data_IF_692333047103
#
_entry.id   IF_692333047103
#
_cell.length_a   1.000
_cell.length_b   1.000
_cell.length_c   1.000
_cell.angle_alpha   90.00
_cell.angle_beta   90.00
_cell.angle_gamma   90.00
#
_symmetry.space_group_name_H-M   'P 1'
#
loop_
_entity.id
_entity.type
_entity.pdbx_description
1 polymer ?
#
# COMPACT_ATOMS: atom_id res chain seq x y z
N UNK A 1 1.94 28.91 2.08
CA UNK A 1 0.54 27.88 1.40
C UNK A 1 1.27 28.06 0.10
N UNK A 2 1.56 29.19 -0.56
CA UNK A 2 1.71 29.40 -2.51
C UNK A 2 2.82 28.50 -2.41
N UNK A 3 3.87 27.75 -1.98
CA UNK A 3 4.79 26.85 -1.96
C UNK A 3 4.88 25.90 -2.06
N UNK A 4 3.77 25.12 -1.08
CA UNK A 4 3.18 23.84 -0.83
C UNK A 4 2.20 23.62 -1.83
N UNK A 5 1.25 24.49 -2.17
CA UNK A 5 0.76 24.40 -3.10
C UNK A 5 1.06 24.02 -4.48
N UNK A 6 2.18 24.58 -5.48
CA UNK A 6 2.61 24.76 -6.08
C UNK A 6 3.61 23.16 -5.97
N UNK A 7 4.35 22.82 -5.03
CA UNK A 7 5.11 21.37 -4.87
C UNK A 7 3.88 20.39 -4.89
N UNK A 8 2.97 20.42 -4.57
CA UNK A 8 1.93 19.46 -4.75
C UNK A 8 1.47 19.56 -6.40
N UNK A 9 1.48 20.18 -7.04
CA UNK A 9 0.94 20.17 -8.29
C UNK A 9 1.83 19.74 -8.99
N UNK A 10 2.65 20.05 -9.03
CA UNK A 10 4.14 19.40 -9.89
C UNK A 10 4.12 17.92 -9.21
N UNK A 11 4.10 17.63 -7.73
CA UNK A 11 4.60 16.37 -7.75
C UNK A 11 3.24 15.54 -8.33
N UNK A 12 2.22 16.03 -7.89
CA UNK A 12 0.89 15.42 -8.74
C UNK A 12 0.92 15.38 -10.41
N UNK A 13 1.33 15.86 -10.89
CA UNK A 13 1.97 16.17 -12.35
C UNK A 13 2.90 15.14 -12.98
N UNK A 14 3.93 15.20 -11.95
CA UNK A 14 4.99 14.16 -12.41
C UNK A 14 4.61 12.75 -11.99
N UNK A 15 4.46 12.33 -10.91
CA UNK A 15 3.83 11.25 -10.61
C UNK A 15 2.88 10.65 -11.81
N UNK A 16 1.85 11.39 -12.09
CA UNK A 16 0.91 11.22 -13.27
C UNK A 16 1.71 10.67 -14.29
N UNK A 17 2.40 11.91 -15.12
CA UNK A 17 3.31 11.39 -15.75
C UNK A 17 3.94 10.02 -16.20
N UNK A 18 5.10 10.05 -14.72
CA UNK A 18 5.91 9.12 -15.16
C UNK A 18 4.93 7.62 -14.81
N UNK A 19 3.79 7.48 -14.19
CA UNK A 19 2.45 6.35 -13.96
C UNK A 19 2.38 5.72 -15.98
N UNK A 20 2.63 6.40 -16.74
CA UNK A 20 2.41 6.21 -17.74
C UNK A 20 3.38 5.34 -18.89
N UNK A 21 2.69 4.35 -19.12
CA UNK A 21 3.50 3.24 -20.05
C UNK A 21 4.36 4.24 -21.09
N UNK A 22 3.46 4.66 -21.69
CA UNK A 22 4.54 5.99 -22.99
C UNK A 22 5.94 6.61 -22.12
N UNK A 23 5.55 6.90 -20.96
CA UNK A 23 6.50 7.52 -20.46
C UNK A 23 7.85 6.82 -20.45
N UNK A 24 7.84 5.36 -20.16
CA UNK A 24 8.61 4.56 -19.99
C UNK A 24 9.21 3.83 -21.41
N UNK A 25 8.17 4.25 -22.87
CA UNK A 25 8.99 3.84 -23.72
C UNK A 25 9.69 5.44 -24.10
N UNK A 26 9.48 6.70 -24.00
CA UNK A 26 10.03 7.72 -23.55
C UNK A 26 11.55 7.99 -22.99
N UNK A 27 11.33 7.15 -21.85
CA UNK A 27 12.72 7.41 -21.21
C UNK A 27 13.82 6.06 -21.85
N UNK A 28 12.84 4.45 -22.11
CA UNK A 28 14.30 3.83 -22.99
C UNK A 28 14.84 4.81 -23.95
N UNK A 29 14.02 5.81 -24.95
CA UNK A 29 14.39 6.31 -26.38
C UNK A 29 15.21 7.17 -26.01
N UNK A 30 15.45 7.84 -24.98
CA UNK A 30 16.04 8.96 -24.18
C UNK A 30 17.52 8.16 -24.23
N UNK A 31 17.58 7.00 -23.12
CA UNK A 31 18.58 6.29 -22.99
C UNK A 31 19.56 5.31 -24.20
N UNK A 32 18.66 4.88 -25.26
CA UNK A 32 19.00 4.72 -26.48
C UNK A 32 19.49 5.71 -27.14
N UNK A 33 18.76 6.73 -27.17
CA UNK A 33 19.94 7.95 -27.67
C UNK A 33 21.24 8.73 -27.33
N UNK A 34 21.23 8.46 -26.02
CA UNK A 34 22.22 8.56 -25.35
C UNK A 34 23.26 7.61 -25.82
N UNK A 35 22.88 6.04 -25.25
CA UNK A 35 23.67 5.20 -26.10
C UNK A 35 24.20 5.30 -26.92
N UNK A 36 23.46 5.69 -28.10
CA UNK A 36 23.84 6.00 -29.18
C UNK A 36 25.13 7.41 -29.77
N UNK A 37 25.07 8.17 -28.98
CA UNK A 37 25.78 8.87 -28.92
C UNK A 37 26.94 9.16 -28.38
N UNK A 38 26.99 7.69 -27.61
CA UNK A 38 28.66 6.96 -27.38
C UNK A 38 29.93 7.54 -28.28
N UNK A 39 29.41 6.25 -29.66
CA UNK A 39 30.40 6.95 -30.42
C UNK A 39 31.38 7.70 -30.80
N UNK A 40 30.54 9.20 -30.61
CA UNK A 40 30.77 10.49 -31.18
C UNK A 40 31.51 10.98 -30.02
N UNK A 41 31.20 10.94 -28.64
CA UNK A 41 31.55 11.32 -27.73
C UNK A 41 33.16 10.30 -27.17
N UNK A 42 33.28 9.10 -27.94
CA UNK A 42 34.09 8.57 -28.07
C UNK A 42 34.14 7.57 -26.71
N UNK A 43 33.48 7.55 -26.08
CA UNK A 43 32.70 6.70 -24.45
C UNK A 43 33.15 7.53 -23.42
N UNK A 44 33.76 9.18 -23.34
CA UNK A 44 34.28 9.74 -22.71
C UNK A 44 34.14 9.77 -21.58
N UNK A 45 34.78 10.05 -20.46
CA UNK A 45 34.28 10.14 -18.94
C UNK A 45 33.18 11.63 -18.52
N UNK A 46 33.38 12.46 -19.81
CA UNK A 46 32.51 13.30 -19.05
C UNK A 46 30.96 12.80 -19.79
N UNK A 47 30.99 12.12 -21.02
CA UNK A 47 29.07 11.60 -21.67
C UNK A 47 29.04 10.54 -20.19
N UNK A 48 29.50 9.71 -19.58
CA UNK A 48 29.41 8.93 -18.65
C UNK A 48 28.94 9.36 -17.28
N UNK A 49 29.72 10.32 -17.18
CA UNK A 49 28.75 11.44 -16.35
C UNK A 49 27.80 11.94 -15.94
N UNK A 50 27.38 12.83 -16.88
CA UNK A 50 26.18 13.23 -17.57
C UNK A 50 25.21 12.61 -16.75
N UNK A 51 24.96 11.21 -17.50
CA UNK A 51 24.21 10.48 -17.26
C UNK A 51 23.61 9.73 -16.14
N UNK A 52 25.39 9.57 -15.71
CA UNK A 52 24.88 8.77 -14.05
C UNK A 52 24.38 10.09 -13.14
N UNK A 53 25.32 11.63 -13.24
CA UNK A 53 24.53 12.59 -12.38
C UNK A 53 23.43 12.94 -12.47
N UNK A 54 23.00 12.55 -13.81
CA UNK A 54 21.67 13.32 -13.78
C UNK A 54 20.57 12.17 -13.89
N UNK A 55 20.52 10.80 -13.73
CA UNK A 55 20.12 9.29 -13.14
C UNK A 55 19.77 9.70 -11.85
N UNK A 56 20.97 9.96 -10.99
CA UNK A 56 21.13 10.39 -9.25
C UNK A 56 20.33 11.04 -8.86
N UNK A 57 20.55 12.29 -9.78
CA UNK A 57 19.86 13.68 -9.15
C UNK A 57 17.90 13.04 -9.39
N UNK A 58 17.58 12.69 -10.61
CA UNK A 58 16.49 12.26 -10.83
C UNK A 58 16.06 11.76 -9.72
N UNK A 59 16.77 10.37 -9.51
CA UNK A 59 16.07 9.01 -8.39
C UNK A 59 16.01 9.86 -7.38
N UNK A 60 16.69 10.78 -6.81
CA UNK A 60 17.02 11.73 -5.40
C UNK A 60 15.61 12.24 -5.41
N UNK A 61 15.15 13.00 -6.49
CA UNK A 61 14.15 14.08 -6.43
C UNK A 61 12.85 12.88 -5.93
N UNK A 62 12.88 11.55 -7.33
CA UNK A 62 11.79 10.85 -7.42
C UNK A 62 11.48 9.94 -6.04
N UNK A 63 12.62 9.73 -4.85
CA UNK A 63 12.58 9.37 -3.83
C UNK A 63 11.14 10.01 -3.31
N UNK A 64 11.48 11.11 -3.09
CA UNK A 64 10.69 12.08 -1.82
C UNK A 64 9.74 12.33 -3.16
N UNK A 65 9.41 12.50 -4.10
CA UNK A 65 8.03 12.21 -5.07
C UNK A 65 6.92 11.06 -4.70
N UNK A 66 7.68 9.76 -4.50
CA UNK A 66 7.04 8.61 -4.34
C UNK A 66 6.67 9.09 -2.79
N UNK A 67 7.55 9.37 -1.79
CA UNK A 67 7.37 8.95 -0.69
C UNK A 67 5.93 10.29 -0.15
N UNK A 68 6.18 11.71 -1.07
CA UNK A 68 4.86 12.38 -0.97
C UNK A 68 3.79 11.54 -1.40
N UNK A 69 3.43 11.37 -2.55
CA UNK A 69 2.69 10.29 -2.79
C UNK A 69 1.70 9.41 -2.06
N UNK A 70 2.64 8.68 -1.91
CA UNK A 70 2.53 7.72 -0.95
C UNK A 70 1.62 8.03 0.40
N UNK A 71 2.36 9.15 0.87
CA UNK A 71 2.04 9.56 2.16
C UNK A 71 0.72 10.50 2.36
N UNK A 72 0.22 10.75 1.30
CA UNK A 72 -0.86 11.04 1.16
C UNK A 72 -1.89 10.31 0.38
N UNK A 73 -1.50 9.10 -0.34
CA UNK A 73 -2.73 8.16 -0.72
C UNK A 73 -2.64 7.36 0.94
N UNK A 74 -1.97 7.06 1.38
CA UNK A 74 -2.09 6.28 2.92
C UNK A 74 -3.19 7.00 3.82
N UNK A 75 -3.14 8.13 3.97
CA UNK A 75 -4.05 9.18 4.72
C UNK A 75 -5.56 8.96 3.80
N UNK A 76 -5.73 9.40 2.86
CA UNK A 76 -7.10 9.09 1.92
C UNK A 76 -7.46 7.83 2.16
N UNK A 77 -6.26 6.84 2.36
CA UNK A 77 -7.21 5.52 2.24
C UNK A 77 -7.13 5.15 3.91
N UNK A 78 -6.82 5.45 4.93
CA UNK A 78 -7.50 5.21 6.35
C UNK A 78 -8.94 6.30 6.25
N UNK A 79 -8.73 7.22 6.01
CA UNK A 79 -10.18 7.93 6.22
C UNK A 79 -11.26 7.76 5.43
N UNK A 80 -10.89 6.81 4.23
CA UNK A 80 -11.95 5.75 3.90
C UNK A 80 -12.27 4.48 4.79
N UNK A 81 -11.38 3.94 4.89
CA UNK A 81 -11.40 3.06 5.99
C UNK A 81 -12.24 3.22 7.34
N UNK A 82 -11.84 4.56 7.82
CA UNK A 82 -12.88 4.93 9.07
C UNK A 82 -14.20 5.27 8.92
N UNK A 83 -14.75 5.58 7.53
CA UNK A 83 -15.60 6.06 7.31
C UNK A 83 -16.52 4.75 6.75
N UNK A 84 -15.82 3.88 6.55
CA UNK A 84 -16.76 1.93 6.38
C UNK A 84 -17.09 1.69 7.60
N UNK A 85 -15.78 2.15 8.69
CA UNK A 85 -16.27 0.75 10.02
C UNK A 85 -17.33 1.85 10.43
N UNK A 86 -17.33 3.16 10.47
CA UNK A 86 -18.25 4.07 11.05
C UNK A 86 -19.36 3.71 10.46
N UNK A 87 -19.81 3.69 9.35
CA UNK A 87 -21.08 3.51 8.54
C UNK A 87 -21.59 1.67 8.69
N UNK A 88 -20.55 0.76 8.64
CA UNK A 88 -20.94 -0.14 9.54
C UNK A 88 -21.10 -0.46 10.60
N UNK A 89 -22.01 -0.84 11.13
CA UNK A 89 -22.31 -1.39 13.02
C UNK A 89 -21.29 -1.89 13.30
N UNK A 90 -19.81 -1.85 12.81
CA UNK A 90 -18.69 -2.52 13.50
C UNK A 90 -18.32 -1.79 14.73
N UNK A 91 -17.76 -2.54 16.07
CA UNK A 91 -17.32 -1.95 16.92
C UNK A 91 -16.22 -0.41 16.32
N UNK A 92 -16.78 0.51 16.51
CA UNK A 92 -15.60 1.78 16.56
C UNK A 92 -14.08 1.95 16.89
N UNK A 93 -13.71 0.46 17.65
CA UNK A 93 -12.58 0.40 18.32
C UNK A 93 -11.38 0.37 17.19
N UNK A 94 -11.50 0.35 15.80
CA UNK A 94 -10.85 0.44 14.83
C UNK A 94 -10.91 1.83 14.11
N UNK A 95 -11.02 2.73 14.41
CA UNK A 95 -11.06 3.74 13.95
C UNK A 95 -9.93 4.88 14.76
N UNK A 96 -8.77 4.95 13.44
CA UNK A 96 -7.93 6.15 14.12
C UNK A 96 -6.86 4.67 15.00
N UNK A 97 -6.76 3.79 14.38
CA UNK A 97 -5.73 2.40 15.20
C UNK A 97 -4.48 2.71 14.41
N UNK A 98 -4.19 3.61 13.14
CA UNK A 98 -2.50 3.96 12.44
C UNK A 98 -2.05 5.13 13.51
N UNK A 99 -2.60 5.43 14.69
CA UNK A 99 -2.42 6.54 15.78
C UNK A 99 -1.45 5.75 16.62
N UNK A 100 -2.02 4.55 16.99
CA UNK A 100 -1.66 3.78 18.07
C UNK A 100 0.44 3.67 17.94
N UNK A 101 0.57 3.29 19.38
CA UNK A 101 1.87 2.67 19.58
C UNK A 101 1.88 1.22 18.81
N UNK A 102 3.00 1.20 18.25
CA UNK A 102 2.94 -0.59 17.78
C UNK A 102 2.56 -1.19 18.92
N UNK A 103 2.86 -1.44 19.91
CA UNK A 103 2.35 -1.95 21.21
C UNK A 103 0.94 -2.10 21.71
N UNK A 104 0.50 -0.86 21.24
CA UNK A 104 -0.94 -0.62 21.70
C UNK A 104 -1.87 -1.66 20.30
N UNK A 105 -1.14 -1.35 19.48
CA UNK A 105 -1.95 -1.83 18.15
C UNK A 105 -1.49 -3.80 18.06
N UNK A 106 -0.71 -3.67 18.38
CA UNK A 106 -0.43 -5.40 18.64
C UNK A 106 -1.18 -6.11 19.78
N UNK A 107 -1.45 -5.28 20.52
CA UNK A 107 -3.00 -5.56 22.10
C UNK A 107 -3.93 -5.98 21.48
N UNK A 108 -4.59 -4.96 20.12
CA UNK A 108 -6.06 -4.48 19.71
C UNK A 108 -5.75 -6.06 18.90
N UNK A 109 -5.21 -6.07 17.97
CA UNK A 109 -4.66 -7.61 17.14
C UNK A 109 -4.77 -8.39 17.81
N UNK A 110 -4.35 -8.59 18.87
CA UNK A 110 -4.39 -10.16 19.58
C UNK A 110 -5.78 -10.40 20.36
N UNK A 111 -6.65 -9.32 21.11
CA UNK A 111 -7.59 -9.76 21.26
C UNK A 111 -8.80 -9.79 19.82
N UNK A 112 -8.64 -9.30 18.73
CA UNK A 112 -9.64 -9.51 17.63
C UNK A 112 -9.43 -10.79 17.38
N UNK A 113 -8.01 -11.47 17.20
CA UNK A 113 -7.67 -12.45 16.71
C UNK A 113 -8.24 -13.85 17.91
N UNK A 114 -8.31 -13.19 19.10
CA UNK A 114 -8.30 -13.85 20.08
C UNK A 114 -10.59 -14.70 20.51
N UNK A 115 -11.02 -13.42 19.79
CA UNK A 115 -12.59 -13.35 19.78
C UNK A 115 -12.90 -14.07 18.70
N UNK A 116 -12.37 -13.77 17.28
CA UNK A 116 -12.57 -14.75 16.00
C UNK A 116 -12.13 -16.23 16.20
N UNK A 117 -11.37 -16.82 17.24
CA UNK A 117 -10.69 -17.89 17.11
C UNK A 117 -12.17 -18.33 18.57
N UNK A 118 -12.69 -17.60 19.72
CA UNK A 118 -13.67 -17.86 20.32
C UNK A 118 -14.84 -18.08 19.65
N UNK A 119 -15.37 -16.69 18.62
CA UNK A 119 -15.92 -17.58 17.91
C UNK A 119 -16.43 -18.60 16.81
N UNK A 120 -15.24 -18.96 16.04
CA UNK A 120 -15.42 -20.14 15.12
C UNK A 120 -15.28 -21.11 16.03
N UNK A 121 -14.85 -21.66 17.14
CA UNK A 121 -14.68 -22.86 18.48
C UNK A 121 -16.63 -23.19 18.70
N UNK A 122 -16.97 -21.90 19.44
CA UNK A 122 -18.26 -21.88 19.45
C UNK A 122 -18.98 -22.26 18.36
N UNK A 123 -19.22 -21.90 17.29
CA UNK A 123 -19.99 -22.51 15.79
C UNK A 123 -19.53 -24.00 15.85
N UNK A 124 -18.15 -24.14 15.40
CA UNK A 124 -18.06 -25.85 15.72
C UNK A 124 -18.73 -26.96 16.66
N UNK A 125 -18.36 -26.34 17.83
CA UNK A 125 -18.91 -27.22 18.84
C UNK A 125 -20.78 -27.04 18.80
N UNK A 126 -21.04 -25.97 18.29
CA UNK A 126 -23.03 -26.53 18.45
C UNK A 126 -23.04 -27.14 17.02
N UNK A 127 -22.45 -27.05 16.26
CA UNK A 127 -22.46 -27.81 15.01
C UNK A 127 -22.00 -29.69 15.34
N UNK A 128 -21.51 -29.62 16.32
CA UNK A 128 -20.90 -30.90 16.34
C UNK A 128 -22.19 -31.17 17.98
N UNK A 129 -22.79 -30.35 18.38
CA UNK A 129 -23.63 -30.79 19.06
C UNK A 129 -24.91 -31.50 18.69
N UNK A 130 -24.96 -30.03 17.34
CA UNK A 130 -26.42 -30.81 16.69
C UNK A 130 -25.84 -32.09 15.77
N UNK A 131 -24.76 -32.17 15.37
CA UNK A 131 -24.65 -33.58 14.64
C UNK A 131 -24.98 -34.51 16.12
N UNK A 132 -23.97 -34.67 17.25
CA UNK A 132 -24.21 -35.66 17.54
C UNK A 132 -26.03 -36.25 18.53
N UNK A 133 -26.48 -35.22 18.49
CA UNK A 133 -28.04 -35.02 18.78
C UNK A 133 -28.66 -36.16 17.42
N UNK A 134 -28.54 -35.84 16.16
CA UNK A 134 -28.99 -36.59 15.50
C UNK A 134 -28.33 -37.67 14.83
N UNK A 135 -27.24 -38.13 15.05
CA UNK A 135 -26.72 -39.47 15.24
C UNK A 135 -27.62 -40.27 16.74
N UNK A 136 -27.54 -39.69 17.46
CA UNK A 136 -28.57 -40.28 19.09
C UNK A 136 -29.37 -40.46 18.31
N UNK A 137 -30.16 -40.17 18.10
CA UNK A 137 -31.66 -39.94 17.69
C UNK A 137 -32.09 -40.95 15.82
N UNK A 138 -30.72 -41.11 15.29
CA UNK A 138 -30.85 -41.85 14.17
C UNK A 138 -30.62 -43.54 14.67
N UNK A 139 -29.70 -43.47 15.42
CA UNK A 139 -29.54 -44.72 16.36
C UNK A 139 -30.48 -45.91 17.41
N UNK A 140 -31.21 -44.64 18.03
CA UNK A 140 -32.44 -45.06 18.58
C UNK A 140 -33.62 -45.21 17.99
N UNK A 141 -33.61 -45.49 16.71
CA UNK A 141 -34.92 -45.59 15.52
C UNK A 141 -34.57 -47.08 14.39
N UNK A 142 -33.19 -47.57 14.94
CA UNK A 142 -32.79 -48.75 14.28
C UNK A 142 -32.94 -50.01 15.60
#
# INVERSE_FOLDING_TARGET
MLVSKFFTEVCNTVAHAVGKPVTFAVCVLVVAGWAASGPIFGFSDTWQLIINTGTTIVTFLMVFLIQNTQNRDGAAMQAKLDELIRASDSRNAFVGIEHLTQEELDKILAEAEERAKGEGDEEIAEKLAHQRSRNRHRRAAS
#
